data_IF_407940095152
#
_entry.id   IF_407940095152
#
_cell.length_a   1.000
_cell.length_b   1.000
_cell.length_c   1.000
_cell.angle_alpha   90.00
_cell.angle_beta   90.00
_cell.angle_gamma   90.00
#
_symmetry.space_group_name_H-M   'P 1'
#
loop_
_entity.id
_entity.type
_entity.pdbx_description
1 polymer ?
#
# COMPACT_ATOMS: atom_id res chain seq x y z
N UNK A 1 3.98 19.76 -44.04
CA UNK A 1 3.72 18.28 -43.48
C UNK A 1 3.95 18.28 -41.83
N UNK A 2 3.19 18.85 -41.12
CA UNK A 2 3.36 18.60 -39.50
C UNK A 2 3.78 17.09 -39.23
N UNK A 3 4.83 16.45 -38.88
CA UNK A 3 5.07 15.30 -38.63
C UNK A 3 4.53 14.99 -36.75
N UNK A 4 3.46 14.68 -36.79
CA UNK A 4 3.46 14.27 -35.11
C UNK A 4 4.15 13.35 -35.17
N UNK A 5 4.85 13.26 -33.69
CA UNK A 5 5.54 12.27 -33.15
C UNK A 5 4.83 10.94 -32.80
N UNK A 6 4.79 9.84 -33.09
CA UNK A 6 3.46 8.90 -32.23
C UNK A 6 4.31 8.58 -31.58
N UNK A 7 3.64 8.45 -29.87
CA UNK A 7 3.90 7.87 -28.96
C UNK A 7 3.89 6.69 -29.07
N UNK A 8 5.44 6.12 -28.48
CA UNK A 8 6.27 4.69 -28.80
C UNK A 8 5.05 4.06 -27.73
N UNK A 9 4.71 2.89 -28.17
CA UNK A 9 3.92 2.05 -27.78
C UNK A 9 3.94 1.54 -25.94
N UNK A 10 3.45 1.83 -25.28
CA UNK A 10 3.43 1.82 -23.75
C UNK A 10 4.16 0.85 -23.53
N UNK A 11 5.76 0.89 -22.93
CA UNK A 11 6.12 -0.04 -22.30
C UNK A 11 5.74 -1.21 -21.44
N UNK A 12 5.48 -2.30 -21.81
CA UNK A 12 4.64 -3.60 -21.41
C UNK A 12 5.03 -3.35 -19.41
N UNK A 13 3.69 -3.06 -18.79
CA UNK A 13 4.51 -2.72 -17.30
C UNK A 13 5.47 -3.48 -16.46
N UNK A 14 6.21 -3.26 -16.73
CA UNK A 14 7.84 -3.92 -15.83
C UNK A 14 6.53 -4.02 -14.55
N UNK A 15 6.35 -5.27 -14.06
CA UNK A 15 5.86 -6.26 -12.86
C UNK A 15 6.41 -5.81 -11.92
N UNK A 16 5.56 -5.23 -10.47
CA UNK A 16 6.63 -4.71 -9.70
C UNK A 16 7.59 -5.20 -9.17
N UNK A 17 8.83 -5.73 -9.27
CA UNK A 17 9.82 -6.91 -8.42
C UNK A 17 10.58 -5.94 -8.02
N UNK A 18 10.79 -4.59 -8.30
CA UNK A 18 11.38 -3.81 -7.38
C UNK A 18 10.91 -2.71 -6.63
N UNK A 19 9.32 -2.55 -6.62
CA UNK A 19 9.07 -1.75 -5.93
C UNK A 19 8.23 -2.94 -4.00
N UNK A 20 9.11 -2.15 -2.65
CA UNK A 20 8.49 -3.49 -2.14
C UNK A 20 7.38 -3.29 -1.18
N UNK A 21 6.68 -4.24 -1.18
CA UNK A 21 5.59 -4.75 -0.43
C UNK A 21 3.91 -4.16 -1.91
N UNK A 22 4.59 -4.00 -3.32
CA UNK A 22 3.53 -4.04 -4.29
C UNK A 22 3.16 -5.41 -4.88
N UNK A 23 2.00 -5.73 -5.47
CA UNK A 23 1.45 -6.73 -5.79
C UNK A 23 2.23 -7.12 -6.84
N UNK A 24 3.65 -8.19 -7.17
CA UNK A 24 4.00 -8.52 -8.50
C UNK A 24 3.21 -8.51 -9.76
N UNK A 25 2.05 -9.15 -9.93
CA UNK A 25 1.38 -9.10 -11.11
C UNK A 25 0.57 -8.18 -11.52
N UNK A 26 0.31 -7.00 -11.15
CA UNK A 26 -0.28 -5.77 -11.06
C UNK A 26 -0.44 -4.71 -11.83
N UNK A 27 -0.39 -4.35 -12.96
CA UNK A 27 0.19 -3.03 -13.20
C UNK A 27 -0.14 -1.95 -11.79
N UNK A 28 1.17 -1.37 -11.43
CA UNK A 28 0.75 0.04 -10.67
C UNK A 28 0.67 1.61 -11.41
N UNK A 29 -0.13 2.47 -11.20
CA UNK A 29 0.22 3.83 -11.88
C UNK A 29 1.19 4.60 -11.31
N UNK A 30 1.90 5.59 -11.85
CA UNK A 30 3.22 6.57 -11.34
C UNK A 30 3.02 6.65 -10.19
N UNK A 31 1.82 7.10 -9.54
CA UNK A 31 1.44 8.09 -8.41
C UNK A 31 1.42 6.50 -7.22
N UNK A 32 0.87 5.79 -7.69
CA UNK A 32 1.02 3.94 -7.10
C UNK A 32 2.36 3.50 -6.38
N UNK A 33 3.17 3.48 -7.61
CA UNK A 33 4.34 3.26 -7.07
C UNK A 33 5.40 4.63 -6.62
N UNK A 34 5.34 5.80 -6.53
CA UNK A 34 5.82 6.94 -5.96
C UNK A 34 5.52 6.65 -4.63
N UNK A 35 3.91 6.28 -4.39
CA UNK A 35 3.89 6.16 -2.48
C UNK A 35 3.95 4.95 -2.13
N UNK A 36 4.49 3.74 -2.71
CA UNK A 36 4.91 2.73 -2.44
C UNK A 36 6.60 2.73 -1.84
N UNK A 37 7.21 3.47 -2.50
CA UNK A 37 8.88 3.41 -2.16
C UNK A 37 8.72 4.69 -1.48
N UNK A 38 8.15 6.08 -1.28
CA UNK A 38 8.47 6.92 -0.12
C UNK A 38 7.95 5.83 0.96
N UNK A 39 6.71 5.08 1.16
CA UNK A 39 6.42 4.48 2.68
C UNK A 39 7.58 3.48 3.08
N UNK A 40 8.30 2.69 1.90
CA UNK A 40 9.02 2.03 2.14
C UNK A 40 10.59 2.61 2.88
N UNK A 41 10.95 4.50 1.90
CA UNK A 41 11.72 4.83 2.76
C UNK A 41 11.52 5.25 4.08
N UNK A 42 9.80 5.61 4.49
CA UNK A 42 9.74 6.04 5.52
C UNK A 42 10.11 4.63 6.82
N UNK A 43 9.39 3.59 6.27
CA UNK A 43 9.86 2.33 6.94
C UNK A 43 11.29 1.97 7.49
N UNK A 44 11.89 2.22 6.68
CA UNK A 44 13.98 1.66 6.88
C UNK A 44 14.17 3.09 7.37
N UNK A 45 13.40 4.56 7.28
CA UNK A 45 14.24 5.70 8.04
C UNK A 45 13.87 5.56 9.55
N UNK A 46 12.09 4.77 10.18
CA UNK A 46 11.70 4.70 11.58
C UNK A 46 12.67 3.58 12.51
N UNK A 47 12.95 4.03 13.31
CA UNK A 47 13.42 3.21 14.42
C UNK A 47 12.10 2.39 14.89
N UNK A 48 12.28 1.15 14.88
CA UNK A 48 11.31 0.62 15.09
C UNK A 48 11.12 0.64 16.91
N UNK A 49 10.54 1.35 17.39
CA UNK A 49 9.72 1.39 18.78
C UNK A 49 8.64 0.34 18.93
N UNK A 50 8.85 -0.68 19.54
CA UNK A 50 8.30 -2.17 19.83
C UNK A 50 7.43 -1.51 20.86
N UNK A 51 6.11 -1.63 19.75
CA UNK A 51 5.00 -1.49 20.75
C UNK A 51 4.56 -2.55 22.05
N UNK A 52 4.69 -2.15 23.09
CA UNK A 52 4.36 -2.71 24.36
C UNK A 52 3.58 -4.05 23.92
N UNK A 53 3.83 -5.13 24.21
CA UNK A 53 2.65 -6.18 23.89
C UNK A 53 1.54 -6.38 24.83
N UNK A 54 0.71 -5.93 23.95
CA UNK A 54 -0.59 -6.06 24.48
C UNK A 54 -0.81 -7.61 24.90
N UNK A 55 -1.45 -7.62 26.70
CA UNK A 55 -1.37 -8.95 27.63
C UNK A 55 -3.19 -9.35 27.52
N UNK A 56 -3.43 -10.40 27.04
CA UNK A 56 -4.86 -10.44 27.18
C UNK A 56 -6.26 -10.29 26.09
N UNK A 57 -5.70 -9.27 25.39
CA UNK A 57 -6.02 -8.66 24.13
C UNK A 57 -6.18 -9.74 23.22
N UNK A 58 -6.64 -9.72 21.87
CA UNK A 58 -6.97 -10.07 20.70
C UNK A 58 -5.40 -10.59 20.35
N UNK A 59 -5.34 -11.82 19.42
CA UNK A 59 -4.13 -11.39 18.74
C UNK A 59 -4.33 -10.38 17.95
N UNK A 60 -3.67 -9.23 17.96
CA UNK A 60 -3.05 -8.65 16.60
C UNK A 60 -3.89 -7.29 16.94
N UNK A 61 -4.04 -5.68 16.34
CA UNK A 61 -4.14 -5.12 16.54
C UNK A 61 -5.62 -5.08 16.73
N UNK A 62 -6.22 -4.53 17.94
CA UNK A 62 -7.82 -4.63 19.05
C UNK A 62 -8.93 -3.71 17.50
N UNK A 63 -9.35 -4.67 16.97
CA UNK A 63 -10.04 -4.22 16.01
C UNK A 63 -11.42 -3.23 16.12
N UNK A 64 -11.38 -2.89 17.63
CA UNK A 64 -12.40 -1.95 18.41
C UNK A 64 -11.78 -0.65 18.18
N UNK A 65 -10.20 -0.29 17.89
CA UNK A 65 -8.94 0.60 18.36
C UNK A 65 -9.05 1.41 17.05
N UNK A 66 -9.73 1.59 16.49
CA UNK A 66 -9.82 2.16 14.93
C UNK A 66 -10.84 3.01 13.92
N UNK A 67 -12.33 2.27 14.70
CA UNK A 67 -13.55 2.77 14.27
C UNK A 67 -13.65 2.41 12.64
N UNK A 68 -13.45 0.76 12.51
CA UNK A 68 -13.45 0.46 11.15
C UNK A 68 -15.10 -0.81 11.71
N UNK A 69 -15.78 -0.75 12.42
CA UNK A 69 -16.75 -1.46 13.00
C UNK A 69 -17.92 -1.10 12.28
N UNK A 70 -18.00 -0.29 11.41
CA UNK A 70 -19.71 0.59 10.53
C UNK A 70 -18.96 0.12 8.85
N UNK A 71 -19.88 -0.96 8.45
CA UNK A 71 -19.69 -1.14 7.09
C UNK A 71 -21.56 -0.97 6.96
N UNK A 72 -21.70 0.46 6.13
CA UNK A 72 -22.95 1.17 5.77
C UNK A 72 -23.72 1.31 6.34
N UNK A 73 -23.19 1.97 8.07
CA UNK A 73 -23.50 2.80 9.48
C UNK A 73 -24.79 1.57 9.91
N UNK A 74 -23.80 0.26 9.30
CA UNK A 74 -24.33 -0.92 10.59
C UNK A 74 -22.69 -1.45 10.98
N UNK A 75 -22.71 -1.57 12.45
CA UNK A 75 -22.32 -2.14 13.66
C UNK A 75 -22.08 -3.78 12.72
N UNK A 76 -20.88 -4.34 12.17
CA UNK A 76 -20.78 -5.77 11.70
C UNK A 76 -19.73 -6.45 12.68
N UNK A 77 -20.05 -7.44 13.26
CA UNK A 77 -19.24 -8.48 13.77
C UNK A 77 -19.36 -9.42 13.18
N UNK A 78 -18.19 -10.40 13.10
CA UNK A 78 -17.42 -11.61 12.26
C UNK A 78 -18.34 -11.61 10.78
#
# INVERSE_FOLDING_TARGET
>A
MTDHPTPEPGAAPQLNQDVPHAAPDRPLSDAARRALLEAAGRRAAATAAEPQTEHGGPRGPEPTRYGDWEKKGLAVDF
#
